data_IF_974557950239
#
_entry.id   IF_974557950239
#
_cell.length_a   1.000
_cell.length_b   1.000
_cell.length_c   1.000
_cell.angle_alpha   90.00
_cell.angle_beta   90.00
_cell.angle_gamma   90.00
#
_symmetry.space_group_name_H-M   'P 1'
#
loop_
_entity.id
_entity.type
_entity.pdbx_description
1 polymer ?
#
# COMPACT_ATOMS: atom_id res chain seq x y z
N UNK A 1 81.94 7.51 25.56
CA UNK A 1 81.63 7.49 23.99
C UNK A 1 81.28 6.37 23.81
N UNK A 2 80.05 6.26 22.96
CA UNK A 2 80.35 5.28 22.13
C UNK A 2 79.83 3.68 21.51
N UNK A 3 78.61 3.95 21.91
CA UNK A 3 77.76 2.74 20.73
C UNK A 3 78.59 1.64 20.24
N UNK A 4 78.29 0.90 20.44
CA UNK A 4 77.88 -0.52 19.48
C UNK A 4 77.86 -1.99 19.96
N UNK A 5 76.24 -2.94 20.30
CA UNK A 5 76.42 -4.43 20.72
C UNK A 5 75.14 -5.04 19.56
N UNK A 6 75.38 -5.60 18.99
CA UNK A 6 74.75 -6.36 18.23
C UNK A 6 75.11 -8.09 18.19
N UNK A 7 73.99 -8.75 18.48
CA UNK A 7 74.33 -10.56 18.16
C UNK A 7 74.50 -10.96 19.68
N UNK A 8 73.12 -11.82 20.06
CA UNK A 8 72.37 -12.79 19.59
C UNK A 8 72.51 -14.28 19.89
N UNK A 9 71.32 -14.81 21.00
CA UNK A 9 71.49 -15.74 20.93
C UNK A 9 70.02 -16.29 22.32
N UNK A 10 68.80 -16.66 21.79
CA UNK A 10 68.47 -17.23 21.37
C UNK A 10 68.08 -18.28 22.81
N UNK A 11 66.70 -18.39 22.45
CA UNK A 11 65.82 -19.28 23.49
C UNK A 11 65.15 -19.42 24.73
N UNK A 12 64.20 -19.15 25.02
CA UNK A 12 63.27 -20.24 25.63
C UNK A 12 62.08 -20.31 25.89
N UNK A 13 60.92 -20.87 25.47
CA UNK A 13 59.00 -21.09 24.91
C UNK A 13 59.07 -20.36 26.74
N UNK A 14 57.56 -19.83 27.26
CA UNK A 14 56.63 -19.78 27.42
C UNK A 14 55.18 -19.99 27.21
N UNK A 15 54.54 -20.68 27.26
CA UNK A 15 52.91 -20.79 26.90
C UNK A 15 52.09 -19.55 27.57
N UNK A 16 51.36 -19.37 26.42
CA UNK A 16 50.22 -18.91 27.06
C UNK A 16 48.87 -19.20 26.27
N UNK A 17 48.24 -19.67 27.33
CA UNK A 17 46.63 -19.94 27.17
C UNK A 17 46.25 -19.19 27.14
N UNK A 18 45.61 -18.41 25.75
CA UNK A 18 44.53 -17.60 25.33
C UNK A 18 43.16 -17.46 25.57
N UNK A 19 42.40 -17.34 26.63
CA UNK A 19 40.63 -17.90 26.60
C UNK A 19 40.10 -17.31 25.74
N UNK A 20 39.90 -17.84 24.41
CA UNK A 20 39.69 -17.14 23.01
C UNK A 20 37.51 -16.76 23.71
N UNK A 21 37.68 -15.59 24.51
CA UNK A 21 35.98 -15.15 24.82
C UNK A 21 35.82 -14.75 23.10
N UNK A 22 34.62 -15.60 22.78
CA UNK A 22 33.46 -15.71 21.62
C UNK A 22 32.74 -14.14 21.92
N UNK A 23 32.78 -12.91 21.53
CA UNK A 23 32.10 -12.16 21.22
C UNK A 23 31.10 -12.21 20.23
N UNK A 24 29.90 -12.65 20.55
CA UNK A 24 29.01 -13.26 19.81
C UNK A 24 28.24 -11.83 19.47
N UNK A 25 28.30 -11.30 18.03
CA UNK A 25 28.20 -9.79 17.59
C UNK A 25 26.55 -9.34 17.93
N UNK A 26 27.25 -7.97 18.92
CA UNK A 26 26.04 -7.43 19.09
C UNK A 26 25.96 -6.78 18.01
N UNK A 27 25.03 -7.33 17.14
CA UNK A 27 24.17 -6.03 16.45
C UNK A 27 24.05 -4.66 16.35
N UNK A 28 25.02 -3.88 16.11
CA UNK A 28 24.51 -2.52 16.27
C UNK A 28 23.02 -2.39 16.00
N UNK A 29 22.45 -1.64 16.59
CA UNK A 29 21.20 -0.82 16.16
C UNK A 29 21.58 -0.28 14.70
N UNK A 30 21.01 -1.09 13.45
CA UNK A 30 20.64 -0.28 12.30
C UNK A 30 20.38 1.31 12.37
N UNK A 31 21.06 1.87 11.43
CA UNK A 31 20.96 3.91 11.62
C UNK A 31 19.77 3.65 10.93
N UNK A 32 18.80 4.88 11.60
CA UNK A 32 17.65 4.85 10.84
C UNK A 32 17.73 5.63 9.22
N UNK A 33 17.21 5.20 8.28
CA UNK A 33 17.86 5.88 6.89
C UNK A 33 17.37 7.67 7.08
N UNK A 34 18.42 8.32 6.69
CA UNK A 34 17.87 9.60 6.15
C UNK A 34 16.42 10.18 5.68
N UNK A 35 15.98 10.85 6.47
CA UNK A 35 14.31 11.27 6.40
C UNK A 35 14.72 12.35 5.64
N UNK A 36 14.29 12.69 3.97
CA UNK A 36 14.24 13.13 3.51
C UNK A 36 12.81 13.90 3.69
N UNK A 37 12.22 14.98 4.17
CA UNK A 37 11.40 15.69 4.52
C UNK A 37 10.24 16.10 3.11
N UNK A 38 10.18 15.47 2.30
CA UNK A 38 9.27 15.96 0.78
C UNK A 38 7.90 16.69 1.81
N UNK A 39 7.55 17.57 1.29
CA UNK A 39 6.02 18.69 1.32
C UNK A 39 4.96 17.42 0.76
N UNK A 40 3.67 18.14 1.10
CA UNK A 40 2.34 16.91 0.22
C UNK A 40 2.23 17.03 -1.11
N UNK A 41 3.06 18.43 -1.96
CA UNK A 41 2.55 18.37 -3.55
C UNK A 41 3.99 17.36 -4.47
N UNK A 42 5.01 17.37 -3.25
CA UNK A 42 6.47 16.88 -4.13
C UNK A 42 6.20 15.25 -3.75
N UNK A 43 5.70 14.85 -2.70
CA UNK A 43 5.43 13.02 -2.48
C UNK A 43 4.75 12.71 -3.33
N UNK A 44 3.70 13.31 -3.43
CA UNK A 44 2.35 12.84 -4.89
C UNK A 44 3.81 12.64 -6.35
N UNK A 45 4.77 13.90 -6.65
CA UNK A 45 5.13 13.80 -7.90
C UNK A 45 6.33 12.71 -7.79
N UNK A 46 6.88 12.54 -6.41
CA UNK A 46 8.02 11.54 -6.64
C UNK A 46 7.53 10.08 -6.71
N UNK A 47 6.63 9.84 -5.96
CA UNK A 47 5.24 8.39 -6.30
C UNK A 47 5.44 7.94 -7.43
N UNK A 48 5.09 9.05 -8.61
CA UNK A 48 4.56 8.49 -10.12
C UNK A 48 3.23 7.34 -10.13
N UNK A 49 3.59 6.57 -11.18
CA UNK A 49 2.60 5.75 -11.57
C UNK A 49 3.13 4.51 -10.36
N UNK A 50 1.74 4.05 -9.64
CA UNK A 50 1.68 2.82 -9.04
C UNK A 50 1.54 1.18 -9.26
N UNK A 51 1.86 0.58 -8.69
CA UNK A 51 1.27 -0.75 -8.89
C UNK A 51 1.14 -1.64 -7.54
N UNK A 52 -0.49 -2.20 -7.42
CA UNK A 52 -0.41 -3.19 -6.28
C UNK A 52 -0.31 -4.36 -6.67
N UNK A 53 0.52 -4.87 -5.46
CA UNK A 53 1.02 -6.64 -5.44
C UNK A 53 -0.13 -7.32 -4.87
N UNK A 54 -1.04 -7.34 -5.77
CA UNK A 54 -2.32 -8.07 -5.47
C UNK A 54 -2.79 -9.45 -5.68
N UNK A 55 -3.37 -10.20 -5.27
CA UNK A 55 -3.74 -11.55 -4.68
C UNK A 55 -2.50 -12.27 -4.21
N UNK A 56 -1.90 -11.64 -3.19
CA UNK A 56 -0.45 -12.32 -2.40
C UNK A 56 -0.33 -11.89 -1.30
N UNK A 57 -0.08 -11.21 -0.39
CA UNK A 57 0.02 -11.29 0.84
C UNK A 57 -1.42 -10.70 1.56
N UNK A 58 -2.51 -10.18 0.62
CA UNK A 58 -3.28 -10.12 1.47
C UNK A 58 -4.25 -11.90 0.89
N UNK A 59 -3.78 -12.60 0.44
CA UNK A 59 -4.56 -13.86 0.17
C UNK A 59 -4.50 -14.33 1.31
N UNK A 60 -5.44 -15.43 1.34
CA UNK A 60 -5.91 -16.17 2.64
C UNK A 60 -6.28 -17.64 2.06
N UNK A 61 -6.29 -18.63 3.22
CA UNK A 61 -6.87 -19.74 2.93
C UNK A 61 -7.79 -20.38 4.48
N UNK A 62 -8.89 -20.19 4.71
CA UNK A 62 -8.86 -20.83 6.14
C UNK A 62 -8.81 -19.64 6.92
N UNK A 63 -8.50 -18.82 6.47
CA UNK A 63 -8.06 -17.08 7.79
C UNK A 63 -6.80 -17.54 7.91
N UNK A 64 -6.05 -17.85 7.13
CA UNK A 64 -4.30 -17.92 7.34
C UNK A 64 -3.81 -17.23 5.98
N UNK A 65 -3.18 -16.90 6.45
CA UNK A 65 -2.41 -15.56 5.07
C UNK A 65 -1.50 -16.52 4.85
N UNK A 66 -1.46 -16.67 2.74
CA UNK A 66 -0.58 -17.34 2.81
C UNK A 66 -0.39 -16.53 0.93
N UNK A 67 0.82 -16.04 0.84
CA UNK A 67 1.08 -15.86 -0.43
C UNK A 67 0.37 -16.27 -1.91
N UNK A 68 0.44 -17.17 -1.51
CA UNK A 68 -0.60 -18.49 -3.07
C UNK A 68 -1.76 -18.86 -2.80
N UNK A 69 -2.69 -18.38 -1.82
CA UNK A 69 -3.52 -18.91 -1.43
C UNK A 69 -4.63 -18.97 -2.57
N UNK A 70 -4.20 -17.73 -3.47
CA UNK A 70 -4.92 -17.26 -4.81
C UNK A 70 -4.77 -17.68 -6.10
N UNK A 71 -3.65 -18.13 -6.39
CA UNK A 71 -3.23 -18.78 -7.60
C UNK A 71 -1.74 -17.89 -7.80
N UNK A 72 -1.10 -17.42 -7.22
CA UNK A 72 -0.11 -16.52 -7.69
C UNK A 72 1.02 -17.17 -6.71
N UNK A 73 2.70 -17.38 -7.61
CA UNK A 73 3.24 -17.61 -7.23
C UNK A 73 3.68 -16.78 -5.81
N UNK A 74 4.87 -17.51 -5.46
CA UNK A 74 6.23 -16.93 -4.35
C UNK A 74 6.63 -15.70 -5.07
N UNK A 75 6.02 -14.47 -4.37
CA UNK A 75 7.01 -13.09 -4.12
C UNK A 75 8.55 -13.53 -4.91
N UNK A 76 9.19 -12.90 -5.58
CA UNK A 76 10.23 -12.46 -5.59
C UNK A 76 11.00 -10.97 -6.54
N UNK A 77 12.57 -11.08 -6.15
CA UNK A 77 12.69 -10.00 -6.37
C UNK A 77 13.04 -9.60 -8.21
N UNK A 78 12.72 -10.63 -8.61
CA UNK A 78 12.58 -10.19 -10.45
C UNK A 78 11.64 -9.93 -10.45
N UNK A 79 10.43 -10.64 -10.03
CA UNK A 79 9.21 -9.63 -10.34
C UNK A 79 8.94 -8.47 -10.22
N UNK A 80 9.59 -7.48 -8.84
CA UNK A 80 9.41 -6.53 -8.16
C UNK A 80 10.44 -5.51 -9.68
N UNK A 81 11.44 -6.06 -9.82
CA UNK A 81 12.63 -5.74 -11.10
C UNK A 81 12.21 -4.99 -12.18
N UNK A 82 10.94 -6.26 -12.50
CA UNK A 82 10.39 -6.24 -13.42
C UNK A 82 9.44 -4.99 -13.60
N UNK A 83 8.58 -4.91 -13.25
CA UNK A 83 7.14 -3.51 -12.33
C UNK A 83 8.42 -2.61 -12.59
N UNK A 84 9.31 -2.04 -11.71
CA UNK A 84 10.41 -1.37 -11.78
C UNK A 84 10.72 -0.62 -13.40
N UNK A 85 11.55 -1.76 -13.81
CA UNK A 85 11.71 -1.65 -15.17
C UNK A 85 10.41 -0.90 -15.97
N UNK A 86 9.28 -1.58 -15.60
CA UNK A 86 8.25 -0.60 -16.55
C UNK A 86 7.98 0.94 -16.26
N UNK A 87 8.44 1.24 -15.60
CA UNK A 87 8.30 2.67 -15.11
C UNK A 87 7.88 2.65 -13.73
N UNK A 88 7.46 2.15 -13.02
CA UNK A 88 6.40 2.44 -11.92
C UNK A 88 7.34 2.68 -11.04
N UNK A 89 6.89 3.44 -10.06
CA UNK A 89 7.68 3.97 -8.90
C UNK A 89 7.58 3.62 -7.56
N UNK A 90 5.95 3.03 -7.60
CA UNK A 90 5.29 2.75 -6.21
C UNK A 90 4.76 1.64 -6.07
N UNK A 91 4.84 0.80 -5.25
CA UNK A 91 4.47 -0.72 -5.07
C UNK A 91 3.35 -0.62 -3.64
N UNK A 92 1.95 -0.54 -4.39
CA UNK A 92 1.62 -0.78 -3.06
C UNK A 92 1.43 -2.65 -2.48
N UNK A 93 1.26 -2.84 -1.48
CA UNK A 93 1.29 -4.61 -1.03
C UNK A 93 0.31 -4.37 0.21
N UNK A 94 -0.87 -4.94 -0.52
CA UNK A 94 -1.85 -5.80 0.64
C UNK A 94 -1.00 -6.86 1.25
N UNK A 95 -1.56 -6.75 2.54
CA UNK A 95 -1.17 -7.50 3.66
C UNK A 95 -2.36 -7.81 4.50
N UNK A 96 -2.63 -9.11 4.42
CA UNK A 96 -3.45 -9.67 5.61
C UNK A 96 -2.75 -10.16 7.21
N UNK A 97 -3.25 -10.07 8.10
CA UNK A 97 -2.63 -10.89 8.83
C UNK A 97 -3.70 -11.68 9.93
N UNK A 98 -4.69 -11.48 9.95
CA UNK A 98 -6.15 -12.99 10.27
C UNK A 98 -5.35 -13.64 11.62
N UNK A 99 -5.29 -14.41 11.73
CA UNK A 99 -5.05 -15.72 11.86
C UNK A 99 -3.60 -15.79 12.52
N UNK A 100 -2.74 -15.11 11.70
CA UNK A 100 -1.51 -14.97 11.71
C UNK A 100 -1.44 -13.74 12.89
N UNK A 101 -2.49 -13.15 13.78
CA UNK A 101 -2.13 -12.54 15.24
C UNK A 101 -2.79 -13.96 16.38
N UNK A 102 -1.72 -13.69 17.08
CA UNK A 102 -2.19 -14.86 18.53
C UNK A 102 -3.27 -13.75 19.02
N UNK A 103 -3.09 -14.83 20.40
CA UNK A 103 -4.39 -13.89 21.22
C UNK A 103 -4.08 -13.07 21.98
N UNK A 104 -4.94 -11.99 22.46
CA UNK A 104 -4.71 -11.02 23.59
C UNK A 104 -4.04 -11.31 24.60
N UNK A 105 -3.63 -10.98 26.01
CA UNK A 105 -3.81 -9.20 25.41
C UNK A 105 -2.29 -8.64 24.70
N UNK A 106 -1.62 -9.77 24.48
CA UNK A 106 -0.18 -9.51 23.97
C UNK A 106 -0.79 -9.10 22.51
N UNK A 107 -1.14 -10.03 21.17
CA UNK A 107 -1.94 -10.14 20.02
C UNK A 107 -0.91 -10.14 19.24
N UNK A 108 0.28 -10.93 19.63
CA UNK A 108 1.80 -11.47 18.87
C UNK A 108 1.44 -11.37 17.33
N UNK A 109 2.12 -10.92 16.81
CA UNK A 109 1.73 -11.36 15.09
C UNK A 109 2.70 -12.32 14.86
N UNK A 110 2.69 -13.67 14.01
CA UNK A 110 3.85 -14.59 14.38
C UNK A 110 4.87 -13.83 13.38
N UNK A 111 6.44 -14.26 13.92
CA UNK A 111 7.07 -13.66 13.74
C UNK A 111 7.67 -13.77 12.10
N UNK A 112 7.51 -15.12 11.83
CA UNK A 112 8.25 -15.42 10.42
C UNK A 112 6.98 -14.95 9.52
N UNK A 113 5.34 -14.52 9.81
CA UNK A 113 5.17 -13.25 8.47
C UNK A 113 5.44 -11.82 8.49
N UNK A 114 6.02 -11.53 9.79
CA UNK A 114 6.48 -10.30 9.94
C UNK A 114 8.26 -10.26 9.26
N UNK A 115 8.73 -11.48 9.35
CA UNK A 115 10.06 -11.69 8.13
C UNK A 115 9.37 -11.80 6.35
N UNK A 116 8.62 -12.30 6.22
CA UNK A 116 8.41 -12.72 5.07
C UNK A 116 7.44 -11.19 4.54
N UNK A 117 6.61 -10.24 5.25
CA UNK A 117 6.27 -8.91 4.52
C UNK A 117 7.59 -7.85 4.59
N UNK A 118 8.63 -7.84 5.66
CA UNK A 118 9.78 -7.09 5.41
C UNK A 118 11.02 -7.78 4.23
N UNK A 119 10.62 -8.99 3.77
CA UNK A 119 11.53 -9.14 2.63
C UNK A 119 10.92 -8.41 1.37
N UNK A 120 9.80 -8.78 1.64
CA UNK A 120 8.96 -8.40 0.16
C UNK A 120 8.92 -6.79 0.08
N UNK A 121 8.89 -5.89 1.14
CA UNK A 121 9.44 -4.59 1.17
C UNK A 121 10.23 -4.24 1.12
N UNK A 122 11.14 -4.99 1.05
CA UNK A 122 12.81 -4.85 1.09
C UNK A 122 12.81 -5.12 -0.50
N UNK A 123 12.26 -6.00 -1.34
CA UNK A 123 11.82 -5.74 -2.82
C UNK A 123 11.96 -4.69 -3.27
N UNK A 124 11.02 -4.17 -3.24
CA UNK A 124 10.96 -3.04 -3.60
C UNK A 124 11.74 -1.24 -2.93
N UNK A 125 11.68 -1.39 -1.58
CA UNK A 125 12.14 -0.19 -1.10
C UNK A 125 13.86 -0.39 -1.51
N UNK A 126 14.55 -1.35 -1.41
CA UNK A 126 15.98 -1.30 -2.28
C UNK A 126 16.23 -0.76 -3.25
N UNK A 127 15.29 -0.50 -4.26
CA UNK A 127 15.14 -0.57 -5.71
C UNK A 127 15.04 1.27 -5.82
N UNK A 128 14.59 1.97 -4.26
CA UNK A 128 14.50 3.60 -4.68
C UNK A 128 12.84 3.54 -4.82
N UNK A 129 11.93 2.41 -4.51
CA UNK A 129 10.86 2.82 -5.19
C UNK A 129 10.11 3.19 -3.54
N UNK A 130 9.20 3.57 -3.56
CA UNK A 130 7.83 3.47 -2.49
C UNK A 130 7.10 2.85 -2.62
N UNK A 131 6.97 2.28 -1.18
CA UNK A 131 6.01 1.16 -1.01
C UNK A 131 4.95 1.60 0.05
N UNK A 132 3.75 1.24 -0.06
CA UNK A 132 2.89 1.09 1.12
C UNK A 132 2.17 -0.40 1.18
N UNK A 133 2.02 -0.92 2.56
CA UNK A 133 2.02 -1.70 3.79
C UNK A 133 0.84 -1.27 4.13
N UNK A 134 -0.27 -2.18 4.48
CA UNK A 134 -1.74 -1.88 5.04
C UNK A 134 -2.11 -3.22 6.09
N UNK A 135 -3.28 -3.30 6.74
CA UNK A 135 -4.05 -4.51 6.96
C UNK A 135 -5.48 -4.31 6.18
N UNK A 136 -5.46 -5.65 5.33
CA UNK A 136 -5.91 -6.04 4.11
C UNK A 136 -7.45 -6.91 4.30
N UNK A 137 -7.06 -7.99 4.23
CA UNK A 137 -8.20 -8.95 5.00
C UNK A 137 -9.08 -8.93 5.96
N UNK A 138 -8.17 -8.37 7.07
CA UNK A 138 -8.54 -8.22 8.29
C UNK A 138 -10.34 -7.77 8.24
N UNK A 139 -10.03 -6.21 7.79
CA UNK A 139 -11.50 -5.51 7.76
C UNK A 139 -12.59 -6.76 7.11
N UNK A 140 -12.24 -7.46 5.86
CA UNK A 140 -13.48 -8.05 5.33
C UNK A 140 -14.73 -9.16 5.82
N UNK A 141 -15.82 -8.30 6.22
CA UNK A 141 -16.64 -9.80 6.82
C UNK A 141 -16.87 -11.15 6.40
N UNK A 142 -16.52 -11.27 5.06
CA UNK A 142 -16.79 -12.36 4.47
C UNK A 142 -15.61 -13.02 4.20
N UNK A 143 -13.95 -12.93 4.89
CA UNK A 143 -12.96 -13.84 5.42
C UNK A 143 -12.88 -14.23 6.06
N UNK A 144 -12.67 -15.50 6.49
CA UNK A 144 -12.08 -16.40 7.46
C UNK A 144 -11.31 -15.76 8.05
N UNK A 145 -11.71 -15.46 10.25
CA UNK A 145 -10.68 -14.83 10.55
C UNK A 145 -10.47 -13.61 10.67
N UNK A 146 -11.08 -12.60 9.80
CA UNK A 146 -11.24 -11.42 9.51
C UNK A 146 -12.07 -10.90 11.10
N UNK A 147 -11.85 -9.53 11.72
CA UNK A 147 -11.83 -9.29 13.06
C UNK A 147 -11.98 -7.60 13.26
N UNK A 148 -11.43 -6.46 12.09
CA UNK A 148 -11.51 -5.20 12.08
C UNK A 148 -13.03 -4.69 11.69
N UNK A 149 -14.11 -5.16 12.05
CA UNK A 149 -15.20 -5.08 11.67
C UNK A 149 -16.10 -3.79 12.39
N UNK A 150 -16.21 -2.58 11.83
CA UNK A 150 -17.16 -1.78 12.12
C UNK A 150 -18.38 -1.26 12.72
N UNK A 151 -18.92 -2.23 12.38
CA UNK A 151 -20.40 -2.67 13.59
C UNK A 151 -20.42 -3.72 14.51
N UNK A 152 -19.50 -4.50 14.57
CA UNK A 152 -19.19 -5.46 15.81
C UNK A 152 -19.33 -4.85 16.96
N UNK A 153 -20.34 -5.52 17.91
CA UNK A 153 -20.44 -5.23 19.52
C UNK A 153 -18.94 -4.82 20.09
N UNK A 154 -18.03 -5.75 19.65
CA UNK A 154 -16.60 -5.94 20.12
C UNK A 154 -15.72 -4.70 20.11
N UNK A 155 -16.44 -4.02 19.91
CA UNK A 155 -15.33 -2.62 19.65
C UNK A 155 -14.01 -2.44 20.21
N UNK A 156 -14.28 -2.36 21.57
CA UNK A 156 -13.16 -2.54 22.90
C UNK A 156 -11.98 -3.43 22.44
N UNK A 157 -12.15 -5.17 22.42
CA UNK A 157 -11.51 -6.27 21.93
C UNK A 157 -10.64 -5.09 20.44
N UNK A 158 -11.91 -5.06 19.44
CA UNK A 158 -11.44 -4.66 18.38
C UNK A 158 -10.00 -3.89 18.14
N UNK A 159 -10.52 -2.55 19.22
CA UNK A 159 -9.28 -1.34 19.13
C UNK A 159 -8.20 -2.00 19.72
N UNK A 160 -8.42 -2.49 21.20
CA UNK A 160 -6.91 -2.95 21.51
C UNK A 160 -5.85 -3.84 20.55
N UNK A 161 -6.63 -4.82 20.35
CA UNK A 161 -6.32 -5.37 18.85
C UNK A 161 -5.43 -4.89 17.90
N UNK A 162 -5.78 -3.75 17.53
CA UNK A 162 -5.50 -2.81 15.91
C UNK A 162 -4.87 -2.61 16.59
N UNK A 163 -4.72 -1.76 17.88
CA UNK A 163 -3.89 -1.12 18.71
C UNK A 163 -2.20 -1.64 18.28
N UNK A 164 -2.42 -3.17 19.05
CA UNK A 164 -1.45 -4.02 19.75
C UNK A 164 -0.69 -4.60 17.95
N UNK A 165 -1.49 -4.77 16.91
CA UNK A 165 -1.01 -4.83 15.75
C UNK A 165 0.17 -3.90 15.14
N UNK A 166 -0.83 -2.89 14.79
CA UNK A 166 -0.07 -1.64 14.33
C UNK A 166 1.34 -1.22 15.24
N UNK A 167 1.63 -1.26 16.67
CA UNK A 167 2.74 -1.17 17.59
C UNK A 167 3.89 -2.21 16.67
N UNK A 168 3.26 -3.16 17.02
CA UNK A 168 4.51 -4.31 15.96
C UNK A 168 4.80 -3.96 14.93
N UNK A 169 3.83 -3.63 13.44
CA UNK A 169 3.98 -2.88 12.33
C UNK A 169 4.76 -2.39 12.58
N UNK A 170 4.77 -0.97 13.44
CA UNK A 170 5.34 0.05 13.32
C UNK A 170 6.73 0.02 13.86
N UNK A 171 7.09 -0.77 14.80
CA UNK A 171 8.25 -1.08 15.22
C UNK A 171 9.34 -1.86 14.75
N UNK A 172 8.62 -2.67 13.75
CA UNK A 172 9.52 -3.99 12.65
C UNK A 172 9.85 -2.74 11.70
N UNK A 173 9.10 -1.14 11.36
CA UNK A 173 9.55 -0.89 9.66
C UNK A 173 9.95 0.48 10.51
N UNK A 174 10.43 0.62 11.87
CA UNK A 174 10.99 2.29 12.07
C UNK A 174 12.10 2.89 11.38
N UNK A 175 12.83 1.84 11.10
CA UNK A 175 14.02 2.53 10.04
C UNK A 175 13.80 2.95 9.25
N UNK A 176 12.91 2.84 8.28
CA UNK A 176 12.34 3.01 6.51
C UNK A 176 12.29 4.94 6.77
N UNK A 177 12.69 5.22 5.62
CA UNK A 177 12.88 6.66 5.31
C UNK A 177 11.37 6.85 5.14
N UNK A 178 10.85 8.11 4.64
CA UNK A 178 9.35 8.49 4.12
C UNK A 178 8.67 7.50 3.09
N UNK A 179 9.76 6.61 2.48
CA UNK A 179 9.42 5.95 1.09
C UNK A 179 8.20 4.69 1.55
N UNK A 180 8.94 4.06 2.93
CA UNK A 180 7.87 3.72 3.42
C UNK A 180 6.35 4.32 4.08
N UNK A 181 5.07 3.92 3.41
CA UNK A 181 3.99 4.65 3.92
C UNK A 181 3.32 3.04 4.43
N UNK A 182 2.69 3.64 5.63
CA UNK A 182 1.35 2.69 6.47
C UNK A 182 0.30 3.32 6.08
N UNK A 183 -0.61 2.56 5.19
CA UNK A 183 -2.15 2.48 5.48
C UNK A 183 -2.70 1.63 6.11
N UNK A 184 -3.56 2.52 6.87
CA UNK A 184 -4.14 1.89 8.41
C UNK A 184 -5.26 0.68 7.94
N UNK A 185 -5.90 0.63 7.04
CA UNK A 185 -6.76 -0.79 6.68
C UNK A 185 -7.07 -0.13 5.28
N UNK A 186 -7.56 -1.50 4.09
CA UNK A 186 -8.06 -1.02 3.50
C UNK A 186 -9.74 -0.65 3.14
N UNK A 187 -10.98 -1.56 2.84
CA UNK A 187 -12.12 -1.31 2.76
C UNK A 187 -12.96 -1.47 3.83
N UNK A 188 -13.24 -0.74 4.43
CA UNK A 188 -13.65 -0.93 5.87
C UNK A 188 -15.35 -0.49 5.69
N UNK A 189 -16.39 -1.12 5.58
CA UNK A 189 -17.61 -0.78 5.97
C UNK A 189 -18.66 -2.04 6.51
N UNK A 190 -19.83 -1.70 6.64
CA UNK A 190 -21.05 -2.66 7.28
C UNK A 190 -21.36 -3.79 5.91
N UNK A 191 -20.88 -3.71 4.93
CA UNK A 191 -21.17 -4.69 3.63
C UNK A 191 -22.36 -4.16 2.99
N UNK A 192 -22.97 -3.08 3.29
CA UNK A 192 -24.12 -2.13 2.50
C UNK A 192 -23.31 -1.23 1.73
N UNK A 193 -23.55 -0.82 0.25
CA UNK A 193 -23.13 0.10 -0.49
C UNK A 193 -23.79 1.40 -0.74
N UNK A 194 -25.23 1.39 0.35
CA UNK A 194 -25.54 2.77 0.18
C UNK A 194 -25.15 3.46 0.85
N UNK A 195 -25.83 4.35 1.86
CA UNK A 195 -24.97 5.60 2.81
C UNK A 195 -24.92 4.89 3.93
N UNK A 196 -23.47 5.42 4.81
CA UNK A 196 -22.59 5.36 5.34
C UNK A 196 -23.87 4.79 6.44
N UNK A 197 -23.53 4.08 7.59
CA UNK A 197 -24.02 3.62 8.60
C UNK A 197 -23.38 3.96 10.10
N UNK A 198 -24.08 4.54 11.18
CA UNK A 198 -23.45 4.67 12.61
C UNK A 198 -23.77 3.44 13.42
N UNK A 199 -23.13 3.07 14.13
CA UNK A 199 -21.79 3.34 14.38
C UNK A 199 -20.83 3.20 13.75
N UNK A 200 -20.68 2.39 12.60
CA UNK A 200 -19.66 1.95 11.63
C UNK A 200 -18.73 2.80 11.63
N UNK A 201 -19.43 4.14 11.07
CA UNK A 201 -18.26 5.18 10.34
C UNK A 201 -17.70 5.79 11.35
N UNK A 202 -18.43 5.84 12.58
CA UNK A 202 -17.65 6.24 13.80
C UNK A 202 -16.43 5.58 14.11
N UNK A 203 -16.64 4.33 13.99
CA UNK A 203 -15.60 3.14 14.24
C UNK A 203 -14.36 3.33 13.61
N UNK A 204 -14.55 3.37 12.26
CA UNK A 204 -13.88 3.60 11.39
C UNK A 204 -12.44 4.60 11.40
N UNK A 205 -13.05 6.38 12.00
CA UNK A 205 -12.41 7.50 12.12
C UNK A 205 -11.71 6.85 13.51
N UNK A 206 -12.61 6.30 14.56
CA UNK A 206 -11.44 5.73 15.73
C UNK A 206 -10.35 4.92 15.54
N UNK A 207 -10.26 3.93 14.54
CA UNK A 207 -9.16 2.92 13.77
C UNK A 207 -8.56 4.16 13.49
N UNK A 208 -8.52 5.18 12.53
CA UNK A 208 -7.95 5.93 11.89
C UNK A 208 -7.14 6.56 12.89
N UNK A 209 -7.54 7.03 13.77
CA UNK A 209 -7.51 8.07 15.20
C UNK A 209 -6.07 7.20 16.03
N UNK A 210 -6.72 5.79 16.23
CA UNK A 210 -5.43 4.84 16.74
C UNK A 210 -4.09 4.66 15.99
N UNK A 211 -4.62 4.04 14.86
CA UNK A 211 -3.36 4.33 13.93
C UNK A 211 -2.48 4.76 13.66
N UNK A 212 -2.82 6.36 13.69
CA UNK A 212 -2.17 7.70 13.73
C UNK A 212 -1.39 7.34 15.30
N UNK A 213 -1.81 7.81 16.05
CA UNK A 213 -1.49 7.55 17.42
C UNK A 213 -0.48 7.13 17.93
N UNK A 214 -0.59 5.53 17.35
CA UNK A 214 -0.17 4.16 17.65
C UNK A 214 1.20 4.06 16.83
N UNK A 215 1.33 4.92 15.56
CA UNK A 215 2.40 4.93 14.76
C UNK A 215 3.45 5.68 14.98
N UNK A 216 3.18 6.75 15.69
CA UNK A 216 3.55 8.09 15.83
C UNK A 216 4.50 7.95 16.85
N UNK A 217 3.77 6.94 18.19
CA UNK A 217 4.77 7.07 19.37
C UNK A 217 5.65 5.66 19.24
N UNK A 218 5.96 4.98 17.92
CA UNK A 218 6.64 3.62 17.88
C UNK A 218 7.78 4.03 17.54
N UNK A 219 8.57 5.01 17.45
CA UNK A 219 9.64 5.39 17.57
C UNK A 219 10.61 5.70 16.30
N UNK A 220 12.03 5.86 15.95
CA UNK A 220 12.45 5.95 15.04
C UNK A 220 11.83 6.94 13.89
N UNK A 221 11.88 6.69 12.65
CA UNK A 221 10.99 7.75 11.11
C UNK A 221 9.53 8.04 11.51
N UNK A 222 9.41 6.80 12.72
CA UNK A 222 7.51 6.52 12.20
C UNK A 222 6.81 8.25 12.85
N UNK A 223 7.43 9.27 13.71
CA UNK A 223 7.48 10.16 13.90
C UNK A 223 7.02 11.27 13.05
N UNK A 224 8.06 10.86 11.54
CA UNK A 224 8.07 11.81 10.36
C UNK A 224 7.51 10.98 8.93
N UNK A 225 7.29 9.82 9.13
CA UNK A 225 6.82 9.36 7.91
C UNK A 225 5.28 9.55 7.53
N UNK A 226 5.29 9.41 6.16
CA UNK A 226 3.80 9.50 5.68
C UNK A 226 2.78 8.31 6.20
N UNK A 227 1.41 9.00 6.33
CA UNK A 227 0.46 7.56 6.68
C UNK A 227 -0.64 8.08 5.83
N UNK A 228 -1.29 7.10 5.24
CA UNK A 228 -2.59 7.05 4.53
C UNK A 228 -3.96 6.34 5.41
N UNK A 229 -4.81 7.03 5.27
CA UNK A 229 -6.21 6.57 6.02
C UNK A 229 -7.35 6.80 5.01
N UNK A 230 -7.77 6.06 4.77
CA UNK A 230 -9.23 5.94 4.37
C UNK A 230 -10.69 6.47 5.16
N UNK A 231 -11.46 6.87 4.27
CA UNK A 231 -12.72 7.04 4.63
C UNK A 231 -13.66 5.68 4.56
N UNK A 232 -14.99 5.11 4.65
CA UNK A 232 -16.15 4.22 4.02
C UNK A 232 -15.89 3.63 2.74
N UNK A 233 -15.60 2.61 2.73
CA UNK A 233 -15.30 1.69 1.86
C UNK A 233 -14.17 1.91 0.87
N UNK A 234 -13.42 3.07 1.10
CA UNK A 234 -12.49 3.82 0.40
C UNK A 234 -13.51 4.66 -0.91
N UNK A 235 -14.30 5.00 -1.17
CA UNK A 235 -15.69 5.46 -1.78
C UNK A 235 -15.42 6.92 -1.58
N UNK A 236 -15.21 7.68 -2.40
CA UNK A 236 -14.80 8.91 -2.98
C UNK A 236 -16.01 10.12 -2.13
N UNK A 237 -17.26 9.92 -2.38
CA UNK A 237 -18.21 10.75 -2.17
C UNK A 237 -18.79 10.10 -0.46
N UNK A 238 -18.37 9.24 0.09
CA UNK A 238 -18.75 8.58 1.03
C UNK A 238 -17.14 9.38 2.13
N UNK A 239 -16.14 9.56 1.36
CA UNK A 239 -15.40 10.06 2.27
C UNK A 239 -15.03 11.74 2.14
N UNK A 240 -15.25 12.11 1.03
CA UNK A 240 -15.20 13.72 0.78
C UNK A 240 -16.39 14.51 0.92
N UNK A 241 -17.67 13.68 1.04
CA UNK A 241 -19.11 14.57 1.43
C UNK A 241 -19.55 13.99 3.53
N UNK A 242 -20.56 15.03 3.14
CA UNK A 242 -20.74 14.90 4.82
C UNK A 242 -21.77 13.86 5.26
N UNK A 243 -20.75 12.48 5.27
CA UNK A 243 -21.51 11.65 5.54
C UNK A 243 -20.76 10.99 6.87
N UNK A 244 -19.84 11.80 7.29
CA UNK A 244 -19.11 11.18 8.74
C UNK A 244 -17.89 10.99 9.06
N UNK A 245 -17.13 10.82 8.06
CA UNK A 245 -15.70 11.22 7.63
C UNK A 245 -15.09 12.20 8.74
N UNK A 246 -14.04 11.76 9.42
CA UNK A 246 -13.18 12.61 10.36
C UNK A 246 -11.80 12.63 10.04
N UNK A 247 -10.76 13.50 9.43
CA UNK A 247 -9.27 13.64 9.66
C UNK A 247 -8.73 13.61 10.99
N UNK A 248 -8.33 12.52 11.09
CA UNK A 248 -7.66 12.14 12.52
C UNK A 248 -6.36 13.16 12.41
N UNK A 249 -6.47 13.64 14.14
CA UNK A 249 -5.69 14.46 14.60
C UNK A 249 -4.03 13.85 14.40
N UNK A 250 -3.10 14.50 14.46
CA UNK A 250 -1.44 14.42 14.63
C UNK A 250 -0.71 14.67 15.55
N UNK A 251 -1.15 14.87 16.83
CA UNK A 251 -0.62 15.88 17.74
C UNK A 251 0.48 15.16 18.26
N UNK A 252 1.14 13.52 18.07
CA UNK A 252 2.37 13.01 18.02
C UNK A 252 3.04 13.28 16.98
N UNK A 253 2.71 13.71 16.11
CA UNK A 253 4.34 14.03 15.45
C UNK A 253 5.33 14.41 15.64
N UNK A 254 6.33 14.23 14.71
CA UNK A 254 7.35 14.85 15.03
C UNK A 254 7.44 16.70 15.07
N UNK A 255 7.82 17.23 16.31
CA UNK A 255 7.94 18.88 16.21
C UNK A 255 9.00 19.43 14.89
N UNK A 256 9.91 18.17 14.25
CA UNK A 256 10.59 18.78 12.92
C UNK A 256 9.74 19.27 11.59
N UNK A 257 8.39 18.40 11.34
CA UNK A 257 7.13 18.71 10.47
C UNK A 257 6.99 20.42 10.95
N UNK A 258 6.96 21.11 9.87
CA UNK A 258 6.55 22.54 10.09
C UNK A 258 4.97 22.52 9.99
N UNK A 259 4.28 23.54 11.27
CA UNK A 259 3.12 23.10 11.88
C UNK A 259 2.06 22.99 10.69
N UNK A 260 2.26 23.58 9.49
CA UNK A 260 1.28 24.11 8.59
C UNK A 260 1.29 22.97 7.31
N UNK A 261 2.41 21.85 7.10
CA UNK A 261 2.20 20.75 6.81
C UNK A 261 1.94 18.98 7.27
N UNK A 262 1.57 18.67 6.60
CA UNK A 262 0.40 17.25 6.69
C UNK A 262 1.73 16.33 6.48
N UNK A 263 1.49 14.99 7.68
CA UNK A 263 2.24 13.42 7.08
C UNK A 263 0.79 12.76 7.04
N UNK A 264 0.14 13.14 6.69
CA UNK A 264 -1.52 12.26 6.67
C UNK A 264 -1.58 12.83 5.40
N UNK A 265 -1.87 11.50 4.84
CA UNK A 265 -2.76 11.34 3.34
C UNK A 265 -4.18 10.56 3.29
N UNK A 266 -4.72 10.56 2.00
CA UNK A 266 -6.23 10.24 2.17
C UNK A 266 -5.83 8.79 0.88
N UNK A 267 -7.11 7.92 1.43
CA UNK A 267 -7.00 6.76 0.43
C UNK A 267 -8.33 6.54 0.24
N UNK A 268 -8.72 6.34 -1.61
CA UNK A 268 -9.53 6.24 -1.89
C UNK A 268 -9.56 5.45 -3.07
N UNK A 269 -10.64 4.38 -3.43
CA UNK A 269 -10.33 3.12 -5.05
C UNK A 269 -10.93 4.11 -5.79
N UNK A 270 -11.09 3.36 -7.30
CA UNK A 270 -11.94 3.81 -7.98
C UNK A 270 -11.85 2.64 -9.31
N UNK A 271 -13.11 2.47 -9.37
CA UNK A 271 -13.41 1.65 -10.14
C UNK A 271 -14.84 1.46 -10.91
N UNK A 272 -15.20 2.78 -11.04
CA UNK A 272 -16.60 3.48 -11.96
C UNK A 272 -16.22 3.73 -12.75
N UNK A 273 -17.47 3.27 -13.89
CA UNK A 273 -18.45 2.87 -13.52
C UNK A 273 -18.24 0.96 -13.47
N UNK A 274 -18.64 0.15 -12.58
CA UNK A 274 -18.59 -1.25 -12.51
C UNK A 274 -19.00 -2.04 -13.41
N UNK A 275 -20.02 -1.74 -13.71
CA UNK A 275 -20.13 -2.29 -15.11
C UNK A 275 -19.10 -2.87 -16.11
N UNK A 276 -18.19 -1.76 -16.61
CA UNK A 276 -17.13 -1.88 -17.63
C UNK A 276 -15.79 -1.92 -16.55
N UNK A 277 -15.87 -1.85 -15.40
CA UNK A 277 -15.01 -2.23 -14.73
C UNK A 277 -14.23 -3.21 -13.92
N UNK A 278 -15.39 -3.55 -13.41
CA UNK A 278 -15.04 -4.80 -12.70
C UNK A 278 -16.61 -5.70 -12.53
N UNK A 279 -17.73 -5.47 -13.00
CA UNK A 279 -18.63 -6.45 -13.60
C UNK A 279 -18.51 -8.36 -14.54
N UNK A 280 -18.21 -9.38 -13.73
CA UNK A 280 -17.59 -10.65 -14.66
C UNK A 280 -18.64 -10.88 -16.03
N UNK A 281 -18.76 -9.96 -16.75
CA UNK A 281 -19.84 -10.12 -17.42
C UNK A 281 -19.53 -9.57 -19.32
N UNK A 282 -19.77 -9.86 -20.51
CA UNK A 282 -19.56 -9.20 -21.71
C UNK A 282 -20.85 -7.97 -22.14
N UNK A 283 -21.92 -7.92 -21.53
CA UNK A 283 -22.40 -6.12 -21.43
C UNK A 283 -21.88 -5.68 -22.05
N UNK A 284 -21.10 -4.56 -20.89
CA UNK A 284 -19.83 -3.80 -21.48
C UNK A 284 -18.86 -3.45 -21.19
N UNK A 285 -17.90 -3.31 -22.02
CA UNK A 285 -16.87 -3.84 -22.58
C UNK A 285 -16.56 -2.73 -23.37
N UNK A 286 -16.44 -0.92 -23.52
CA UNK A 286 -16.12 0.12 -23.91
C UNK A 286 -16.39 0.74 -22.74
N UNK A 287 -15.94 1.95 -22.85
CA UNK A 287 -14.73 2.99 -21.81
C UNK A 287 -14.81 4.37 -22.48
N UNK A 288 -15.46 5.45 -22.32
CA UNK A 288 -14.50 7.38 -22.87
C UNK A 288 -15.64 7.43 -24.25
N UNK A 289 -15.14 8.56 -24.42
CA UNK A 289 -15.25 9.51 -25.56
C UNK A 289 -14.42 8.37 -27.02
N UNK A 290 -13.82 7.26 -26.56
CA UNK A 290 -13.38 6.81 -27.70
C UNK A 290 -14.36 5.56 -28.69
N UNK A 291 -15.05 5.21 -27.38
CA UNK A 291 -16.22 3.86 -27.69
C UNK A 291 -16.55 3.74 -29.19
N UNK A 292 -16.58 2.86 -29.77
CA UNK A 292 -17.64 2.68 -30.92
C UNK A 292 -18.88 2.03 -31.15
N UNK A 293 -19.32 1.52 -30.11
CA UNK A 293 -20.35 1.04 -30.31
C UNK A 293 -20.87 1.85 -28.46
N UNK A 294 -22.17 2.01 -29.12
CA UNK A 294 -22.78 2.72 -27.58
C UNK A 294 -23.30 1.44 -26.58
N UNK A 295 -24.03 0.64 -27.50
CA UNK A 295 -24.94 -0.71 -26.84
C UNK A 295 -23.64 -1.53 -25.92
N UNK A 296 -22.52 -1.48 -25.61
CA UNK A 296 -21.02 -1.85 -25.23
C UNK A 296 -20.12 -0.82 -23.93
N UNK A 297 -21.41 0.43 -23.81
CA UNK A 297 -20.52 1.16 -23.27
C UNK A 297 -21.58 1.83 -22.28
N UNK A 298 -21.58 2.25 -20.84
CA UNK A 298 -21.67 1.98 -19.41
C UNK A 298 -22.39 3.64 -20.46
N UNK A 299 -23.74 3.91 -19.27
CA UNK A 299 -24.81 5.23 -19.57
C UNK A 299 -24.28 6.39 -18.88
N UNK A 300 -23.36 6.32 -18.05
CA UNK A 300 -23.01 7.36 -16.44
C UNK A 300 -21.20 6.61 -16.51
N UNK A 301 -20.43 7.45 -15.87
CA UNK A 301 -19.17 6.97 -15.57
C UNK A 301 -18.35 7.48 -16.14
N UNK A 302 -18.62 8.21 -16.93
CA UNK A 302 -17.54 8.66 -17.88
C UNK A 302 -16.35 9.82 -17.93
N UNK A 303 -15.71 10.35 -19.01
CA UNK A 303 -14.71 11.20 -18.04
C UNK A 303 -14.92 12.69 -17.51
N UNK A 304 -16.24 12.80 -17.63
CA UNK A 304 -17.15 13.61 -17.11
C UNK A 304 -17.02 13.22 -15.50
N UNK A 305 -17.38 12.18 -15.03
CA UNK A 305 -17.73 11.86 -13.88
C UNK A 305 -16.14 11.57 -13.20
N UNK A 306 -15.37 10.68 -13.40
CA UNK A 306 -14.05 10.93 -13.14
C UNK A 306 -13.58 12.12 -12.95
N UNK A 307 -13.56 12.98 -13.79
CA UNK A 307 -13.30 14.48 -13.32
C UNK A 307 -13.68 15.03 -12.31
N UNK A 308 -15.08 14.88 -11.90
CA UNK A 308 -15.73 15.88 -10.88
C UNK A 308 -15.43 14.82 -9.85
N UNK A 309 -15.14 13.42 -9.56
CA UNK A 309 -14.92 13.20 -8.31
C UNK A 309 -13.20 13.08 -8.08
N UNK A 310 -12.43 13.33 -8.44
CA UNK A 310 -11.10 13.82 -8.40
C UNK A 310 -10.98 14.94 -8.02
N UNK A 311 -11.40 15.94 -8.86
CA UNK A 311 -11.82 17.49 -8.16
C UNK A 311 -12.49 17.50 -6.94
N UNK A 312 -13.53 16.68 -6.59
CA UNK A 312 -14.26 16.80 -5.14
C UNK A 312 -13.00 16.37 -4.28
N UNK A 313 -12.00 14.97 -4.07
CA UNK A 313 -11.23 14.93 -3.71
C UNK A 313 -10.00 15.65 -3.43
N UNK A 314 -9.56 16.30 -4.62
CA UNK A 314 -8.78 17.80 -4.62
C UNK A 314 -9.40 19.21 -3.68
N UNK A 315 -10.68 19.44 -3.65
CA UNK A 315 -11.47 20.29 -3.43
C UNK A 315 -11.27 20.33 -1.84
N UNK A 316 -11.41 18.88 -1.32
CA UNK A 316 -12.17 18.66 0.04
C UNK A 316 -10.72 18.23 0.91
N UNK A 317 -9.60 18.00 0.23
CA UNK A 317 -8.38 17.57 1.23
C UNK A 317 -6.91 18.16 0.23
N UNK A 318 -6.74 17.88 -0.48
CA UNK A 318 -5.41 18.35 -1.55
C UNK A 318 -5.74 19.92 -1.35
N UNK A 319 -6.50 20.63 -1.38
CA UNK A 319 -6.36 21.81 -0.94
C UNK A 319 -6.00 22.57 0.12
N UNK A 320 -6.13 21.95 0.86
CA UNK A 320 -5.95 21.56 2.71
C UNK A 320 -4.28 21.02 3.41
N UNK A 321 -3.64 20.68 2.03
CA UNK A 321 -2.46 19.98 2.26
C UNK A 321 -2.27 18.53 2.61
N UNK A 322 -3.17 18.25 2.12
CA UNK A 322 -3.47 16.27 2.39
C UNK A 322 -3.60 15.71 1.30
N UNK A 323 -2.22 14.88 0.57
CA UNK A 323 -2.27 14.44 -0.93
C UNK A 323 -3.39 13.46 -0.37
N UNK A 324 -3.68 13.20 -1.87
CA UNK A 324 -4.77 11.93 -2.24
C UNK A 324 -3.81 10.75 -2.99
N UNK A 325 -4.70 9.50 -2.28
CA UNK A 325 -4.01 8.59 -3.12
C UNK A 325 -5.01 7.66 -3.71
N UNK A 326 -5.59 7.51 -4.55
CA UNK A 326 -5.88 6.76 -5.77
C UNK A 326 -5.14 5.17 -5.49
N UNK A 327 -5.51 4.33 -3.99
CA UNK A 327 -4.91 3.08 -3.83
C UNK A 327 -4.91 2.23 -4.90
N UNK A 328 -6.18 1.83 -5.54
CA UNK A 328 -6.66 0.90 -6.39
C UNK A 328 -7.47 1.84 -7.72
N UNK A 329 -6.99 1.35 -8.60
CA UNK A 329 -7.93 1.61 -9.94
C UNK A 329 -7.60 0.58 -10.96
N UNK A 330 -8.60 0.15 -11.75
CA UNK A 330 -8.60 -0.63 -12.90
C UNK A 330 -9.60 -1.31 -13.55
N UNK A 331 -9.28 -2.37 -14.74
CA UNK A 331 -10.80 -2.59 -15.49
C UNK A 331 -10.23 -4.04 -15.90
N UNK A 332 -10.94 -4.76 -15.31
CA UNK A 332 -10.89 -6.32 -16.26
C UNK A 332 -10.26 -7.05 -17.56
N UNK A 333 -10.24 -7.85 -17.79
CA UNK A 333 -10.04 -8.25 -18.96
C UNK A 333 -11.53 -8.70 -19.49
N UNK A 334 -11.99 -8.02 -20.50
CA UNK A 334 -13.00 -8.25 -21.90
C UNK A 334 -12.79 -9.01 -22.83
N UNK A 335 -11.47 -9.18 -22.99
CA UNK A 335 -11.24 -9.44 -24.24
C UNK A 335 -11.77 -10.51 -25.20
N UNK A 336 -12.14 -12.01 -24.91
CA UNK A 336 -13.16 -13.24 -24.73
C UNK A 336 -14.33 -12.57 -25.57
N UNK A 337 -15.32 -10.95 -25.03
CA UNK A 337 -16.42 -10.52 -25.25
C UNK A 337 -16.13 -9.93 -26.57
N UNK A 338 -15.30 -9.23 -26.42
CA UNK A 338 -14.85 -7.65 -26.86
C UNK A 338 -13.59 -8.02 -27.37
N UNK A 339 -12.87 -8.08 -28.70
CA UNK A 339 -11.52 -8.18 -29.03
C UNK A 339 -11.04 -6.75 -29.01
N UNK A 340 -11.73 -5.56 -28.88
CA UNK A 340 -10.67 -4.30 -28.92
C UNK A 340 -11.18 -3.74 -27.49
N UNK A 341 -11.79 -4.41 -26.38
CA UNK A 341 -11.66 -4.26 -25.00
C UNK A 341 -10.46 -3.68 -24.49
N UNK A 342 -8.93 -4.11 -24.57
CA UNK A 342 -7.68 -3.89 -23.79
C UNK A 342 -7.53 -2.32 -24.57
N UNK A 343 -7.98 -1.55 -25.58
CA UNK A 343 -7.89 -0.37 -26.31
C UNK A 343 -8.68 0.33 -24.98
N UNK A 344 -10.02 -0.23 -24.64
CA UNK A 344 -10.99 0.66 -23.41
C UNK A 344 -9.98 0.93 -22.37
N UNK A 345 -9.52 -0.17 -21.84
CA UNK A 345 -8.76 -0.72 -20.68
C UNK A 345 -7.31 0.60 -20.29
N UNK A 346 -7.04 0.33 -21.74
CA UNK A 346 -5.74 1.40 -21.73
C UNK A 346 -5.97 2.81 -21.72
N UNK A 347 -7.12 3.44 -22.64
CA UNK A 347 -7.63 4.68 -22.19
C UNK A 347 -8.25 4.98 -21.06
N UNK A 348 -9.09 4.16 -19.93
CA UNK A 348 -9.51 4.39 -18.84
C UNK A 348 -8.41 4.49 -17.67
N UNK A 349 -7.20 3.53 -18.05
CA UNK A 349 -6.20 3.75 -17.11
C UNK A 349 -5.55 4.87 -17.49
N UNK A 350 -5.16 5.31 -18.83
CA UNK A 350 -5.20 7.12 -19.00
C UNK A 350 -5.37 7.70 -18.12
N UNK A 351 -6.72 8.26 -18.79
CA UNK A 351 -7.81 8.83 -17.98
C UNK A 351 -7.79 9.29 -16.49
N UNK A 352 -7.73 8.11 -15.45
CA UNK A 352 -7.55 7.94 -14.02
C UNK A 352 -6.27 8.46 -13.36
N UNK A 353 -5.18 8.04 -14.54
CA UNK A 353 -3.49 8.36 -14.04
C UNK A 353 -3.66 10.00 -14.17
N UNK A 354 -4.12 10.15 -15.34
CA UNK A 354 -3.86 11.63 -15.81
C UNK A 354 -5.20 12.87 -15.35
N UNK A 355 -6.08 12.58 -14.76
CA UNK A 355 -6.87 13.05 -13.93
C UNK A 355 -6.14 13.68 -12.47
N UNK A 356 -6.17 12.14 -12.21
CA UNK A 356 -5.25 12.21 -10.68
C UNK A 356 -3.99 12.80 -10.96
N UNK A 357 -3.51 13.03 -11.75
CA UNK A 357 -2.02 13.99 -11.51
C UNK A 357 -2.62 15.82 -11.55
N UNK A 358 -4.00 15.82 -12.95
CA UNK A 358 -4.57 16.92 -12.84
C UNK A 358 -4.40 17.64 -11.57
N UNK A 359 -5.45 16.59 -10.69
CA UNK A 359 -5.82 17.07 -9.30
C UNK A 359 -4.72 17.00 -8.05
N UNK A 360 -3.65 16.70 -8.54
CA UNK A 360 -2.97 16.37 -7.27
C UNK A 360 -2.45 14.88 -6.50
N UNK A 361 -3.34 14.27 -6.87
CA UNK A 361 -3.67 13.10 -6.66
C UNK A 361 -2.01 11.57 -6.87
N UNK A 362 -1.90 10.58 -5.95
CA UNK A 362 -1.40 9.71 -6.43
C UNK A 362 -2.07 9.04 -6.93
N UNK A 363 -1.55 7.81 -8.04
CA UNK A 363 -2.75 6.53 -8.63
C UNK A 363 -2.07 5.45 -8.70
N UNK A 364 -2.41 4.30 -7.86
CA UNK A 364 -1.93 2.87 -8.01
C UNK A 364 -2.81 1.96 -8.28
N UNK A 365 -2.25 0.99 -9.77
CA UNK A 365 -3.05 0.30 -10.57
C UNK A 365 -3.14 -1.00 -9.67
N UNK A 366 -4.73 -1.60 -9.71
CA UNK A 366 -4.58 -2.65 -9.17
C UNK A 366 -4.66 -4.00 -10.22
N UNK A 367 -3.04 -4.97 -10.22
CA UNK A 367 -3.14 -5.75 -10.35
C UNK A 367 -3.36 -6.98 -9.34
N UNK A 368 -4.05 -8.31 -9.92
CA UNK A 368 -4.10 -9.41 -9.47
C UNK A 368 -3.10 -10.51 -10.07
N UNK A 369 -2.46 -10.32 -10.33
CA UNK A 369 -1.46 -11.73 -11.31
C UNK A 369 -2.12 -11.90 -12.36
N UNK A 370 -3.84 -12.14 -12.41
CA UNK A 370 -4.45 -12.76 -13.26
C UNK A 370 -4.34 -12.67 -14.89
N UNK A 371 -4.00 -13.36 -15.70
CA UNK A 371 -3.79 -12.97 -16.89
C UNK A 371 -4.83 -13.88 -17.95
N UNK A 372 -5.89 -13.41 -18.43
CA UNK A 372 -6.94 -14.32 -19.05
C UNK A 372 -8.56 -13.02 -18.72
N UNK A 373 -9.28 -13.79 -18.80
CA UNK A 373 -10.65 -13.77 -18.74
C UNK A 373 -10.77 -13.20 -17.62
N UNK A 374 -11.62 -11.87 -17.14
CA UNK A 374 -11.56 -10.60 -16.09
C UNK A 374 -10.30 -10.85 -15.07
N UNK A 375 -9.24 -10.47 -15.79
CA UNK A 375 -7.63 -10.43 -15.28
C UNK A 375 -6.91 -9.02 -14.97
N UNK A 376 -6.53 -8.72 -14.09
CA UNK A 376 -5.95 -7.34 -14.45
C UNK A 376 -4.73 -7.26 -14.32
N UNK A 377 -4.15 -8.91 -14.60
CA UNK A 377 -2.63 -8.66 -14.77
C UNK A 377 -1.85 -7.81 -15.88
N UNK A 378 -0.61 -6.89 -15.63
CA UNK A 378 -0.18 -6.65 -16.17
C UNK A 378 1.10 -7.27 -16.86
N UNK A 379 1.78 -7.88 -15.66
CA UNK A 379 3.20 -8.98 -15.65
C UNK A 379 1.87 -10.54 -16.00
N UNK A 380 2.91 -11.43 -16.39
CA UNK A 380 2.63 -13.03 -16.26
C UNK A 380 3.74 -12.99 -14.98
N UNK A 381 3.39 -13.37 -13.67
CA UNK A 381 3.93 -13.50 -12.18
C UNK A 381 5.17 -14.51 -12.55
N UNK A 382 4.51 -16.19 -12.91
CA UNK A 382 5.19 -17.28 -13.16
C UNK A 382 7.22 -16.49 -14.50
N UNK A 383 6.16 -16.42 -15.29
CA UNK A 383 7.12 -15.83 -16.90
C UNK A 383 8.20 -14.98 -16.15
N UNK A 384 7.50 -13.55 -16.00
CA UNK A 384 8.22 -12.63 -15.33
C UNK A 384 8.33 -11.29 -16.72
N UNK A 385 7.12 -11.94 -17.53
CA UNK A 385 6.99 -10.94 -18.47
C UNK A 385 5.99 -9.54 -18.59
N UNK A 386 6.16 -8.85 -19.43
CA UNK A 386 4.61 -7.99 -19.45
C UNK A 386 3.53 -8.56 -20.29
N UNK A 387 2.46 -8.68 -19.91
CA UNK A 387 1.11 -9.18 -20.59
C UNK A 387 0.91 -7.84 -21.69
N UNK A 388 0.37 -6.33 -20.95
CA UNK A 388 -0.12 -5.59 -21.09
C UNK A 388 0.83 -4.65 -21.31
N UNK A 389 1.36 -4.60 -22.70
CA UNK A 389 2.40 -3.50 -22.79
C UNK A 389 1.14 -2.25 -23.72
N UNK A 390 0.18 -2.21 -23.81
CA UNK A 390 -0.41 -1.10 -24.24
C UNK A 390 -1.14 -0.44 -22.95
N UNK A 391 -1.44 -1.10 -21.88
CA UNK A 391 -1.92 -0.50 -20.58
C UNK A 391 -0.52 0.38 -20.05
N UNK A 392 0.20 -0.25 -19.95
CA UNK A 392 1.19 0.18 -19.12
C UNK A 392 1.87 1.70 -19.73
N UNK A 393 2.06 1.54 -21.67
CA UNK A 393 2.26 2.37 -22.19
C UNK A 393 0.99 4.00 -21.72
N UNK A 394 -0.44 3.33 -21.46
CA UNK A 394 -0.73 4.49 -21.74
C UNK A 394 -0.64 4.88 -20.34
N UNK A 395 -0.52 4.73 -18.78
CA UNK A 395 0.01 4.54 -17.84
C UNK A 395 1.10 5.76 -17.95
N UNK A 396 2.16 5.31 -18.20
CA UNK A 396 3.23 6.29 -18.09
C UNK A 396 3.18 7.08 -18.97
N UNK A 397 2.47 7.06 -20.24
CA UNK A 397 1.98 8.53 -20.88
C UNK A 397 1.86 9.32 -20.62
N UNK A 398 0.35 9.10 -19.41
CA UNK A 398 -0.15 10.01 -18.68
C UNK A 398 0.54 10.16 -17.14
N UNK A 399 1.94 9.91 -17.26
CA UNK A 399 2.52 10.32 -15.82
C UNK A 399 3.47 11.37 -16.54
N UNK A 400 4.10 11.11 -17.74
CA UNK A 400 5.14 11.78 -18.56
C UNK A 400 4.73 13.30 -18.71
N UNK A 401 2.94 13.17 -19.58
CA UNK A 401 2.96 14.36 -20.07
C UNK A 401 1.71 15.02 -19.04
#
# INVERSE_FOLDING_TARGET
>A
MGSKVRRLRACFLATVLTIAASASGLTSPASADVMNQLNASQIVADMGAGWNLGNQLESTLDGTPNETAWGQPVITQALIDKVRAAGFKTIRIPVSYLRNIGPGPNYTINSSWLDRIQAVVNYAYNRGMYVLINMHGDGYKNFAGSWLICDSSSQSTIRTKYQRAWQQIAQRFQNYDQRLILESMNENFDGQYGRPTQPCYSNINSYNQIFVDTVRRAGGNNGSRWLLVPGWNTNIDYTAGNYGFVLPSDQYRSPSIPSNEKRIMISVHYYAPWDFAGEENGQITQWGRGSTNPSKKSTWGQEDYLDSQLKLMRDVFVSKGYPVVVGEYGSIDKSSFDSSNNRYRADFARAVVATSKKYGAASIYWDNGHNGQYGFGLFDRRARTVTQQGIINAIMGAVAG
#
